data_IF_314278634100
#
_entry.id   IF_314278634100
#
_cell.length_a   1.000
_cell.length_b   1.000
_cell.length_c   1.000
_cell.angle_alpha   90.00
_cell.angle_beta   90.00
_cell.angle_gamma   90.00
#
_symmetry.space_group_name_H-M   'P 1'
#
loop_
_entity.id
_entity.type
_entity.pdbx_description
1 polymer ?
#
# COMPACT_ATOMS: atom_id res chain seq x y z
N UNK A 1 -8.02 -14.96 -11.85
CA UNK A 1 -6.64 -15.61 -11.16
C UNK A 1 -5.74 -14.43 -10.99
N UNK A 2 -4.81 -14.16 -9.64
CA UNK A 2 -4.16 -13.23 -9.67
C UNK A 2 -2.98 -13.51 -9.50
N UNK A 3 -1.88 -13.05 -10.45
CA UNK A 3 -0.60 -12.77 -10.91
C UNK A 3 -0.06 -12.43 -9.51
N UNK A 4 0.43 -13.65 -8.49
CA UNK A 4 0.92 -13.47 -7.51
C UNK A 4 2.72 -13.67 -7.40
N UNK A 5 3.38 -12.34 -7.09
CA UNK A 5 5.05 -12.56 -7.53
C UNK A 5 5.86 -12.43 -5.98
N UNK A 6 6.65 -13.46 -5.70
CA UNK A 6 7.05 -13.48 -4.57
C UNK A 6 7.80 -12.15 -4.71
N UNK A 7 8.30 -11.70 -3.96
CA UNK A 7 9.55 -10.51 -3.59
C UNK A 7 10.67 -11.04 -2.44
N UNK A 8 9.90 -11.97 -1.83
CA UNK A 8 10.96 -12.19 -0.69
C UNK A 8 10.43 -13.55 -0.13
N UNK A 9 11.52 -14.49 0.27
CA UNK A 9 11.38 -15.81 0.93
C UNK A 9 11.69 -16.26 2.30
N UNK A 10 10.50 -16.92 2.39
CA UNK A 10 11.02 -17.21 4.19
C UNK A 10 12.40 -18.03 4.22
N UNK A 11 12.84 -17.95 5.21
CA UNK A 11 14.21 -18.69 6.26
C UNK A 11 13.57 -19.75 7.33
N UNK A 12 13.52 -20.72 7.12
CA UNK A 12 12.65 -21.74 8.25
C UNK A 12 10.98 -21.57 7.67
N UNK A 13 10.52 -22.13 8.69
CA UNK A 13 8.90 -22.41 8.50
C UNK A 13 8.28 -22.63 10.00
N UNK A 14 7.45 -21.74 10.38
CA UNK A 14 6.70 -21.89 11.60
C UNK A 14 7.95 -21.32 13.10
N UNK A 15 7.90 -22.29 14.16
CA UNK A 15 9.20 -22.06 15.27
C UNK A 15 10.15 -22.01 14.31
N UNK A 16 10.76 -22.38 13.43
CA UNK A 16 12.08 -22.31 13.05
C UNK A 16 12.59 -21.10 11.85
N UNK A 17 11.47 -20.47 11.52
CA UNK A 17 11.30 -18.86 11.38
C UNK A 17 11.93 -18.27 11.71
N UNK A 18 13.25 -18.01 10.81
CA UNK A 18 14.56 -17.01 11.26
C UNK A 18 14.74 -15.60 10.53
N UNK A 19 14.42 -15.80 9.29
CA UNK A 19 14.71 -14.37 8.30
C UNK A 19 13.74 -14.47 7.72
N UNK A 20 14.56 -13.74 6.49
CA UNK A 20 13.62 -13.32 4.95
C UNK A 20 14.68 -13.13 4.50
N UNK A 21 14.39 -13.98 2.91
CA UNK A 21 15.56 -13.30 1.47
C UNK A 21 14.43 -12.21 0.65
N UNK A 22 15.45 -11.07 0.75
CA UNK A 22 14.42 -10.26 -0.34
C UNK A 22 15.41 -10.58 -1.62
N UNK A 23 14.60 -10.70 -2.62
CA UNK A 23 14.68 -11.10 -3.91
C UNK A 23 15.00 -9.74 -4.85
N UNK A 24 14.47 -8.79 -4.24
CA UNK A 24 15.07 -7.16 -5.00
C UNK A 24 16.28 -6.90 -4.81
N UNK A 25 16.93 -7.24 -3.52
CA UNK A 25 18.10 -6.65 -3.08
C UNK A 25 19.47 -7.89 -2.79
N UNK A 26 18.43 -9.30 -2.95
CA UNK A 26 19.32 -10.24 -2.80
C UNK A 26 20.37 -10.28 -1.82
N UNK A 27 19.90 -10.24 -0.46
CA UNK A 27 20.44 -10.69 0.84
C UNK A 27 19.10 -10.63 1.68
N UNK A 28 20.16 -11.34 3.22
CA UNK A 28 19.02 -12.21 3.82
C UNK A 28 19.18 -10.74 5.12
N UNK A 29 17.59 -11.03 5.63
CA UNK A 29 17.14 -10.33 6.86
C UNK A 29 17.07 -11.27 7.75
N UNK A 30 18.12 -11.65 9.20
CA UNK A 30 18.35 -12.91 9.77
C UNK A 30 17.56 -12.28 11.69
N UNK A 31 17.03 -12.50 11.68
CA UNK A 31 16.70 -12.25 13.54
C UNK A 31 16.96 -13.24 14.37
N UNK A 32 17.64 -12.53 15.31
CA UNK A 32 18.55 -13.18 16.29
C UNK A 32 17.95 -12.97 17.73
N UNK A 33 17.18 -12.35 17.79
CA UNK A 33 15.88 -12.68 18.57
C UNK A 33 14.23 -12.89 18.43
N UNK A 34 13.15 -12.74 19.73
CA UNK A 34 12.77 -13.78 19.30
C UNK A 34 11.26 -12.63 19.08
N UNK A 35 11.35 -11.49 19.46
CA UNK A 35 10.43 -10.80 18.88
C UNK A 35 10.87 -9.22 18.01
N UNK A 36 11.78 -10.12 17.05
CA UNK A 36 12.16 -9.24 15.80
C UNK A 36 13.07 -7.84 15.73
N UNK A 37 13.30 -7.53 17.13
CA UNK A 37 14.17 -6.36 17.49
C UNK A 37 15.69 -6.27 17.44
N UNK A 38 16.45 -7.79 17.30
CA UNK A 38 17.66 -7.52 16.11
C UNK A 38 17.80 -8.32 15.31
N UNK A 39 17.61 -7.30 14.15
CA UNK A 39 17.51 -7.58 12.88
C UNK A 39 18.86 -7.24 12.14
N UNK A 40 19.43 -8.57 11.24
CA UNK A 40 20.94 -8.20 10.80
C UNK A 40 20.85 -8.72 9.25
N UNK A 41 21.36 -7.18 8.18
CA UNK A 41 21.34 -7.74 6.88
C UNK A 41 22.85 -8.63 6.62
N UNK A 42 22.48 -9.92 6.34
CA UNK A 42 23.21 -11.16 5.59
C UNK A 42 23.52 -11.50 4.79
N UNK A 43 24.51 -12.22 3.72
CA UNK A 43 24.54 -13.10 2.61
C UNK A 43 23.41 -14.25 2.88
N UNK A 44 22.65 -14.12 1.30
CA UNK A 44 21.74 -15.24 1.86
C UNK A 44 22.66 -16.62 2.33
N UNK A 45 21.53 -17.66 2.75
CA UNK A 45 22.59 -18.64 3.28
C UNK A 45 22.58 -19.54 1.78
N UNK A 46 23.57 -20.54 1.60
CA UNK A 46 24.52 -20.98 0.76
C UNK A 46 23.65 -22.18 0.37
N UNK A 47 22.57 -23.17 1.07
CA UNK A 47 21.87 -23.98 1.19
C UNK A 47 20.14 -22.94 0.11
N UNK A 48 20.08 -21.86 0.26
CA UNK A 48 19.09 -21.19 -0.53
C UNK A 48 19.55 -20.21 -1.56
N UNK A 49 20.99 -20.21 -2.02
CA UNK A 49 21.33 -19.44 -3.01
C UNK A 49 20.38 -19.82 -4.09
N UNK A 50 20.88 -21.10 -4.45
CA UNK A 50 19.62 -21.79 -5.98
C UNK A 50 18.31 -21.22 -5.84
N UNK A 51 17.67 -21.79 -4.54
CA UNK A 51 16.18 -21.14 -4.67
C UNK A 51 16.16 -19.87 -4.92
N UNK A 52 16.94 -19.21 -4.52
CA UNK A 52 16.64 -17.43 -4.42
C UNK A 52 17.21 -16.71 -5.98
N UNK A 53 17.87 -17.73 -6.63
CA UNK A 53 18.41 -17.16 -7.57
C UNK A 53 16.90 -17.40 -8.91
N UNK A 54 16.19 -18.68 -8.70
CA UNK A 54 15.32 -19.32 -9.16
C UNK A 54 14.09 -18.26 -9.08
N UNK A 55 13.67 -17.84 -8.02
CA UNK A 55 12.63 -17.08 -7.50
C UNK A 55 13.24 -15.05 -8.25
N UNK A 56 13.90 -15.03 -8.17
CA UNK A 56 14.49 -13.81 -8.66
C UNK A 56 14.07 -13.93 -10.16
N UNK A 57 14.82 -14.68 -10.99
CA UNK A 57 14.44 -14.64 -12.44
C UNK A 57 13.18 -14.62 -12.77
N UNK A 58 12.12 -15.19 -11.85
CA UNK A 58 10.28 -15.77 -11.84
C UNK A 58 10.22 -13.94 -11.65
N UNK A 59 10.76 -13.01 -10.55
CA UNK A 59 10.46 -12.27 -10.40
C UNK A 59 10.78 -11.28 -11.42
N UNK A 60 12.06 -11.21 -12.11
CA UNK A 60 12.62 -10.18 -13.16
C UNK A 60 11.46 -10.65 -14.77
N UNK A 61 11.47 -11.71 -14.65
CA UNK A 61 10.38 -11.97 -15.38
C UNK A 61 9.03 -11.43 -15.90
N UNK A 62 8.41 -11.14 -14.55
CA UNK A 62 7.24 -10.80 -14.17
C UNK A 62 6.77 -9.65 -14.34
N UNK A 63 8.52 -8.51 -14.18
CA UNK A 63 8.43 -6.81 -14.13
C UNK A 63 8.50 -6.80 -15.37
N UNK A 64 9.13 -7.48 -16.77
CA UNK A 64 9.54 -7.29 -17.63
C UNK A 64 8.99 -6.37 -18.98
N UNK A 65 7.61 -7.25 -18.46
CA UNK A 65 6.50 -6.21 -18.93
C UNK A 65 6.40 -4.66 -18.92
N UNK A 66 6.76 -4.39 -18.39
CA UNK A 66 7.02 -3.09 -17.66
C UNK A 66 7.78 -2.07 -17.63
N UNK A 67 9.36 -3.01 -17.87
CA UNK A 67 10.56 -2.43 -18.15
C UNK A 67 11.10 -3.28 -19.32
N UNK A 68 11.25 -3.31 -20.23
CA UNK A 68 11.85 -4.52 -21.84
C UNK A 68 12.67 -4.46 -21.08
N UNK A 69 13.92 -3.50 -20.83
CA UNK A 69 15.39 -3.77 -20.81
C UNK A 69 15.74 -4.38 -19.07
N UNK A 70 15.17 -4.98 -18.81
CA UNK A 70 15.11 -5.59 -17.28
C UNK A 70 15.59 -6.81 -18.02
N UNK A 71 14.80 -7.89 -18.60
CA UNK A 71 15.12 -9.14 -19.41
C UNK A 71 16.26 -9.07 -19.98
N UNK A 72 16.62 -7.92 -20.85
CA UNK A 72 17.71 -8.05 -21.91
C UNK A 72 18.89 -7.66 -20.96
N UNK A 73 18.91 -7.01 -20.01
CA UNK A 73 20.28 -6.86 -19.35
C UNK A 73 20.21 -8.31 -18.37
N UNK A 74 19.30 -8.67 -17.80
CA UNK A 74 19.43 -9.93 -17.54
C UNK A 74 20.11 -10.87 -18.16
N UNK A 75 19.22 -11.36 -19.58
CA UNK A 75 19.91 -12.42 -20.22
C UNK A 75 21.75 -12.10 -20.52
N UNK A 76 21.98 -10.31 -20.86
CA UNK A 76 23.16 -10.65 -20.94
C UNK A 76 24.24 -10.31 -20.04
N UNK A 77 24.11 -10.84 -19.20
CA UNK A 77 24.68 -10.68 -17.31
C UNK A 77 24.36 -9.68 -16.89
N UNK A 78 24.25 -8.07 -17.09
CA UNK A 78 24.69 -7.16 -16.53
C UNK A 78 23.98 -7.29 -14.92
N UNK A 79 24.22 -6.28 -13.95
CA UNK A 79 23.72 -5.80 -12.89
C UNK A 79 22.66 -4.64 -13.64
N UNK A 80 21.44 -5.29 -12.59
CA UNK A 80 20.16 -4.60 -12.97
C UNK A 80 20.40 -3.55 -11.45
N UNK A 81 19.82 -2.47 -11.76
CA UNK A 81 20.08 -1.83 -10.54
C UNK A 81 18.64 -1.74 -9.86
N UNK A 82 18.28 -1.90 -8.29
CA UNK A 82 17.64 -2.22 -7.27
C UNK A 82 16.41 -1.22 -7.63
N UNK A 83 16.21 -0.04 -7.93
CA UNK A 83 15.49 0.93 -7.89
C UNK A 83 14.68 0.60 -9.47
N UNK A 84 15.38 0.53 -10.60
CA UNK A 84 14.57 0.06 -11.31
C UNK A 84 13.85 -1.34 -11.65
N UNK A 85 14.23 -2.14 -10.52
CA UNK A 85 13.12 -3.55 -10.28
C UNK A 85 12.09 -3.07 -9.19
N UNK A 86 12.48 -1.91 -8.26
CA UNK A 86 11.26 -1.24 -7.25
C UNK A 86 10.39 -0.41 -8.39
N UNK A 87 10.83 0.14 -9.30
CA UNK A 87 9.64 0.94 -10.01
C UNK A 87 9.27 0.03 -10.92
N UNK A 88 9.76 -1.38 -11.40
CA UNK A 88 8.45 -1.99 -12.42
C UNK A 88 7.67 -2.77 -11.47
N UNK A 89 8.36 -3.31 -10.30
CA UNK A 89 7.31 -3.60 -9.55
C UNK A 89 5.78 -2.50 -8.95
N UNK A 90 6.47 -1.61 -8.88
CA UNK A 90 5.27 -0.81 -8.30
C UNK A 90 4.74 -0.31 -9.77
N UNK A 91 4.78 0.48 -10.90
CA UNK A 91 4.35 0.15 -11.97
C UNK A 91 3.26 -1.47 -12.19
N UNK A 92 3.56 -2.38 -12.17
CA UNK A 92 3.06 -3.45 -11.90
C UNK A 92 1.75 -3.76 -11.21
N UNK A 93 2.08 -3.52 -9.93
CA UNK A 93 1.38 -3.49 -8.92
C UNK A 93 0.11 -2.19 -9.28
N UNK A 94 0.40 -0.92 -9.43
CA UNK A 94 -0.89 0.15 -10.14
C UNK A 94 -1.62 -0.66 -11.09
N UNK A 95 -0.92 -0.99 -11.84
CA UNK A 95 -1.73 -1.75 -13.16
C UNK A 95 -2.31 -2.68 -12.64
N UNK A 96 -2.11 -3.43 -11.34
CA UNK A 96 -2.83 -4.11 -11.57
C UNK A 96 -2.87 -6.00 -12.10
N UNK A 97 -1.39 -5.44 -12.80
CA UNK A 97 -1.16 -6.89 -13.50
C UNK A 97 0.07 -7.51 -12.62
N UNK A 98 0.01 -7.46 -11.23
CA UNK A 98 0.74 -8.03 -10.23
C UNK A 98 0.61 -8.08 -8.92
N UNK A 99 0.60 -8.95 -7.93
CA UNK A 99 0.48 -8.84 -6.90
C UNK A 99 2.07 -9.33 -5.58
N UNK A 100 2.68 -8.24 -5.08
CA UNK A 100 3.67 -8.59 -4.94
C UNK A 100 4.17 -9.39 -3.50
N UNK A 101 4.30 -10.44 -2.85
CA UNK A 101 3.54 -10.97 -1.95
C UNK A 101 4.90 -11.27 -1.43
N UNK A 102 5.00 -11.07 -0.16
CA UNK A 102 5.76 -10.86 1.28
C UNK A 102 5.65 -12.08 2.42
N UNK A 103 6.25 -12.06 2.74
CA UNK A 103 6.25 -13.22 4.29
C UNK A 103 6.56 -12.66 5.77
N UNK A 104 6.34 -12.79 6.73
CA UNK A 104 6.44 -12.79 8.07
C UNK A 104 5.72 -13.35 9.18
N UNK A 105 6.24 -13.11 10.26
CA UNK A 105 5.19 -13.47 11.25
C UNK A 105 5.12 -11.92 12.23
N UNK A 106 3.78 -11.82 12.33
CA UNK A 106 3.48 -10.09 13.14
C UNK A 106 3.79 -10.57 14.19
N UNK A 107 2.89 -11.65 14.81
CA UNK A 107 2.76 -12.19 16.18
C UNK A 107 4.44 -11.86 16.91
N UNK A 108 5.58 -11.92 16.49
CA UNK A 108 6.95 -12.11 16.83
C UNK A 108 7.66 -10.81 16.20
N UNK A 109 6.73 -10.20 15.62
CA UNK A 109 7.25 -8.89 14.33
C UNK A 109 8.39 -8.81 13.87
N UNK A 110 8.67 -10.10 13.52
CA UNK A 110 9.65 -10.50 12.18
C UNK A 110 9.05 -10.04 10.68
N UNK A 111 9.69 -9.61 9.87
CA UNK A 111 9.22 -8.69 8.55
C UNK A 111 7.90 -7.50 8.38
N UNK A 112 7.98 -6.83 9.79
CA UNK A 112 6.86 -6.32 9.66
C UNK A 112 7.12 -4.93 9.22
N UNK A 113 8.40 -4.91 9.61
CA UNK A 113 9.03 -3.42 8.92
C UNK A 113 9.32 -3.54 7.59
N UNK A 114 9.66 -4.65 6.79
CA UNK A 114 9.46 -5.02 5.06
C UNK A 114 8.65 -4.86 4.78
N UNK A 115 7.31 -5.46 5.23
CA UNK A 115 5.81 -5.19 5.20
C UNK A 115 5.46 -4.04 4.64
N UNK A 116 5.78 -3.02 5.74
CA UNK A 116 5.50 -1.53 5.73
C UNK A 116 6.01 -0.62 4.26
N UNK A 117 7.39 -1.18 4.24
CA UNK A 117 8.19 -0.68 3.68
C UNK A 117 7.56 -0.71 1.90
N UNK A 118 7.23 -2.35 1.97
CA UNK A 118 6.74 -2.93 0.54
C UNK A 118 5.16 -2.03 0.34
N UNK A 119 4.48 -2.02 1.08
CA UNK A 119 3.47 -1.12 1.13
C UNK A 119 3.52 0.16 0.50
N UNK A 120 5.05 1.09 0.83
CA UNK A 120 5.27 2.69 0.71
C UNK A 120 5.76 2.25 -0.74
N UNK A 121 6.42 1.66 -0.74
CA UNK A 121 7.24 1.50 -2.39
C UNK A 121 6.36 0.92 -3.63
N UNK A 122 5.44 -0.05 -3.28
CA UNK A 122 5.07 -0.46 -3.99
C UNK A 122 3.25 -0.28 -4.25
N UNK A 123 2.39 0.43 -3.52
CA UNK A 123 0.86 1.05 -3.16
C UNK A 123 0.50 2.03 -3.72
N UNK A 124 -0.39 2.15 -4.58
CA UNK A 124 -0.38 3.61 -5.36
C UNK A 124 -0.67 4.61 -4.29
N UNK A 125 -0.45 6.02 -4.30
CA UNK A 125 -0.95 6.76 -3.60
C UNK A 125 -1.97 7.70 -4.21
N UNK A 126 -2.84 8.31 -3.67
CA UNK A 126 -4.00 8.90 -4.25
C UNK A 126 -3.56 9.70 -5.82
N UNK A 127 -2.23 9.82 -5.77
CA UNK A 127 -1.46 10.90 -6.52
C UNK A 127 -1.00 9.62 -8.57
N UNK A 128 -0.97 8.89 -7.70
CA UNK A 128 -0.72 7.57 -8.65
C UNK A 128 -1.73 7.10 -9.68
N UNK A 129 -2.92 7.90 -8.92
CA UNK A 129 -4.44 7.20 -9.37
C UNK A 129 -5.27 8.20 -10.54
N UNK A 130 -5.73 7.55 -11.67
CA UNK A 130 -6.44 8.92 -12.24
C UNK A 130 -7.59 9.63 -11.52
N UNK A 131 -8.02 10.65 -12.06
CA UNK A 131 -9.00 11.84 -11.49
C UNK A 131 -9.95 10.84 -11.80
N UNK A 132 -11.04 11.00 -10.66
CA UNK A 132 -12.28 10.61 -10.59
C UNK A 132 -12.92 11.31 -11.40
N UNK A 133 -13.75 10.54 -12.29
CA UNK A 133 -14.90 11.14 -13.07
C UNK A 133 -16.18 11.21 -12.08
N UNK A 134 -17.24 12.16 -12.44
CA UNK A 134 -18.36 12.66 -11.97
C UNK A 134 -19.21 13.33 -12.77
N UNK A 135 -20.43 13.16 -12.28
CA UNK A 135 -21.50 14.58 -12.97
C UNK A 135 -21.58 15.55 -11.84
N UNK A 136 -21.64 16.81 -12.76
CA UNK A 136 -21.97 18.25 -11.11
C UNK A 136 -24.02 18.03 -11.67
N UNK A 137 -24.39 17.95 -9.88
CA UNK A 137 -26.01 17.66 -10.17
C UNK A 137 -26.60 19.15 -10.59
N UNK A 138 -25.96 19.63 -10.81
CA UNK A 138 -27.09 21.48 -11.60
C UNK A 138 -26.67 21.36 -12.44
N UNK A 139 -25.44 21.16 -13.40
CA UNK A 139 -25.18 21.39 -14.61
C UNK A 139 -25.21 20.18 -15.82
N UNK A 140 -25.42 18.89 -15.17
CA UNK A 140 -25.73 17.62 -15.70
C UNK A 140 -24.28 17.58 -16.55
N UNK A 141 -22.94 18.24 -16.41
CA UNK A 141 -21.55 18.01 -17.22
C UNK A 141 -20.90 17.04 -16.50
N UNK A 142 -19.88 16.54 -16.94
CA UNK A 142 -18.89 15.33 -16.58
C UNK A 142 -17.92 16.78 -15.78
N UNK A 143 -17.23 16.30 -14.75
CA UNK A 143 -16.31 17.28 -14.47
C UNK A 143 -15.37 15.93 -13.81
N UNK A 144 -14.00 16.29 -14.06
CA UNK A 144 -12.77 15.61 -12.90
C UNK A 144 -12.41 15.79 -11.25
N UNK A 145 -12.08 15.17 -10.46
CA UNK A 145 -11.68 15.55 -9.66
C UNK A 145 -10.50 14.94 -9.02
N UNK A 146 -9.26 15.53 -8.90
CA UNK A 146 -8.17 15.23 -8.56
C UNK A 146 -7.89 15.40 -6.93
N UNK A 147 -6.70 14.41 -6.66
CA UNK A 147 -6.86 14.17 -5.04
C UNK A 147 -5.63 15.01 -4.59
N UNK A 148 -6.83 16.43 -4.41
CA UNK A 148 -5.50 17.93 -4.25
C UNK A 148 -6.87 18.75 -3.27
N UNK A 149 -6.03 19.29 -2.35
CA UNK A 149 -6.34 19.74 -1.35
C UNK A 149 -7.23 21.12 -1.97
N UNK A 150 -6.76 21.98 -2.28
CA UNK A 150 -6.97 23.05 -3.76
C UNK A 150 -8.45 22.79 -4.30
N UNK A 151 -8.87 21.42 -4.64
CA UNK A 151 -10.21 21.29 -5.33
C UNK A 151 -11.19 21.58 -4.51
N UNK A 152 -12.76 21.35 -5.35
CA UNK A 152 -13.83 21.67 -4.41
C UNK A 152 -13.76 19.92 -3.82
N UNK A 153 -14.49 19.86 -2.76
CA UNK A 153 -14.61 18.86 -1.63
C UNK A 153 -14.86 17.87 -2.49
N UNK A 154 -15.19 16.39 -2.80
CA UNK A 154 -15.80 15.07 -2.67
C UNK A 154 -15.31 14.01 -1.94
N UNK A 155 -16.75 13.48 -1.49
CA UNK A 155 -16.20 12.11 -0.58
C UNK A 155 -17.41 11.01 -1.06
N UNK A 156 -17.16 9.98 -0.80
CA UNK A 156 -17.83 9.02 -0.44
C UNK A 156 -17.75 8.40 0.59
N UNK A 157 -19.09 8.18 1.58
CA UNK A 157 -19.42 7.50 2.48
C UNK A 157 -19.90 6.18 1.98
N UNK A 158 -19.21 5.37 2.56
CA UNK A 158 -19.08 3.53 1.77
C UNK A 158 -19.44 2.58 3.29
N UNK A 159 -19.35 3.31 4.69
CA UNK A 159 -19.97 2.43 5.54
C UNK A 159 -20.72 2.80 6.79
N UNK A 160 -21.27 2.15 7.33
CA UNK A 160 -22.17 2.98 8.46
C UNK A 160 -21.87 1.97 9.54
N UNK A 161 -21.55 2.62 10.59
CA UNK A 161 -21.84 1.39 12.00
C UNK A 161 -22.32 2.62 13.04
N UNK A 162 -22.65 1.23 13.57
CA UNK A 162 -23.35 1.78 15.47
C UNK A 162 -21.99 1.28 16.38
N UNK A 163 -21.28 2.23 17.11
CA UNK A 163 -20.73 2.13 18.37
C UNK A 163 -20.84 2.57 19.07
N UNK A 164 -21.78 1.47 20.39
CA UNK A 164 -21.97 1.89 21.66
C UNK A 164 -21.97 2.71 22.44
N UNK A 165 -20.24 3.80 22.36
CA UNK A 165 -20.11 5.07 23.09
C UNK A 165 -19.85 5.94 22.05
N UNK A 166 -19.70 6.37 20.84
CA UNK A 166 -19.90 7.31 20.26
C UNK A 166 -20.85 7.42 18.92
N UNK A 167 -21.92 6.14 19.35
CA UNK A 167 -22.76 6.41 18.47
C UNK A 167 -23.07 5.78 17.15
N UNK A 168 -23.64 6.54 16.21
CA UNK A 168 -23.67 5.96 14.75
C UNK A 168 -22.70 6.72 14.23
N UNK A 169 -21.42 6.25 13.13
CA UNK A 169 -20.69 6.52 12.67
C UNK A 169 -20.52 6.31 11.52
N UNK A 170 -20.18 7.17 10.05
CA UNK A 170 -20.14 7.26 8.97
C UNK A 170 -18.98 7.43 8.32
N UNK A 171 -18.49 6.02 7.65
CA UNK A 171 -16.91 6.00 6.87
C UNK A 171 -16.67 6.85 5.87
N UNK A 172 -16.32 8.10 5.71
CA UNK A 172 -16.17 8.27 4.13
C UNK A 172 -14.82 8.42 3.60
N UNK A 173 -14.54 8.42 2.02
CA UNK A 173 -12.76 8.39 1.72
C UNK A 173 -13.31 9.80 1.46
N UNK A 174 -12.28 10.05 1.19
CA UNK A 174 -11.97 11.75 0.41
C UNK A 174 -11.29 11.41 -0.73
N UNK A 175 -11.94 11.99 -1.84
CA UNK A 175 -11.18 12.43 -3.10
C UNK A 175 -10.98 13.45 -3.65
N UNK A 176 -11.01 14.74 -3.02
CA UNK A 176 -10.96 15.95 -3.63
C UNK A 176 -11.19 17.15 -2.50
N UNK A 177 -10.39 17.94 -2.45
CA UNK A 177 -10.40 18.57 -1.18
C UNK A 177 -10.62 18.40 0.04
N UNK A 178 -10.54 19.26 0.74
CA UNK A 178 -10.33 18.96 2.32
C UNK A 178 -11.62 19.15 3.13
N UNK A 179 -12.03 18.79 4.38
CA UNK A 179 -13.02 18.89 5.37
C UNK A 179 -12.85 19.16 6.73
N UNK A 180 -13.40 20.23 7.05
CA UNK A 180 -13.39 20.81 8.45
C UNK A 180 -14.44 20.08 9.53
N UNK A 181 -14.42 20.22 10.21
CA UNK A 181 -15.70 19.91 11.61
C UNK A 181 -16.17 21.37 11.27
N UNK A 182 -17.74 21.02 11.59
CA UNK A 182 -19.00 21.83 11.77
C UNK A 182 -19.19 22.38 10.27
N UNK A 183 -18.38 22.27 9.01
CA UNK A 183 -18.71 22.65 7.77
C UNK A 183 -19.76 21.78 6.81
N UNK A 184 -20.26 22.48 5.95
CA UNK A 184 -21.72 21.85 5.42
C UNK A 184 -21.70 21.09 3.85
N UNK A 185 -21.70 20.30 3.62
CA UNK A 185 -21.49 19.46 2.44
C UNK A 185 -23.01 18.93 1.64
N UNK A 186 -23.08 18.48 0.15
CA UNK A 186 -24.22 18.43 -0.01
C UNK A 186 -24.27 17.30 -0.21
N UNK A 187 -25.20 16.70 0.28
CA UNK A 187 -25.45 14.72 -0.37
C UNK A 187 -26.13 15.19 -1.65
N UNK A 188 -25.36 14.27 -2.46
CA UNK A 188 -25.90 14.79 -3.65
C UNK A 188 -27.02 13.49 -4.24
N UNK A 189 -27.13 12.65 -3.29
CA UNK A 189 -28.31 11.45 -3.59
C UNK A 189 -29.85 11.97 -3.04
N UNK A 190 -29.45 13.03 -1.94
CA UNK A 190 -30.85 13.37 -1.35
C UNK A 190 -30.83 15.17 -1.65
N UNK A 191 -29.96 15.65 -2.35
CA UNK A 191 -29.45 16.93 -2.82
C UNK A 191 -30.15 17.89 -1.50
N UNK A 192 -29.57 18.02 -0.57
CA UNK A 192 -29.80 18.21 0.37
C UNK A 192 -28.50 18.76 1.09
N UNK A 193 -28.31 19.79 2.04
CA UNK A 193 -27.11 20.19 2.85
C UNK A 193 -27.29 19.32 4.03
N UNK A 194 -26.05 19.03 4.48
CA UNK A 194 -26.22 18.08 5.71
C UNK A 194 -24.57 18.82 6.29
N UNK A 195 -24.90 19.07 7.81
CA UNK A 195 -23.91 19.54 8.70
C UNK A 195 -22.90 18.40 9.01
N UNK A 196 -21.55 18.39 8.65
CA UNK A 196 -20.43 17.50 9.49
C UNK A 196 -20.12 17.33 11.11
N UNK A 197 -20.58 16.77 11.25
CA UNK A 197 -20.05 17.29 12.99
C UNK A 197 -19.28 16.84 13.37
N UNK A 198 -18.85 16.03 14.40
CA UNK A 198 -17.28 16.25 14.51
C UNK A 198 -16.70 14.94 13.66
N UNK A 199 -15.10 15.37 13.67
CA UNK A 199 -14.76 14.15 12.69
C UNK A 199 -14.01 13.85 13.68
N UNK A 200 -13.85 12.46 13.19
CA UNK A 200 -12.52 11.30 14.24
C UNK A 200 -12.22 10.69 13.31
N UNK A 201 -10.86 10.65 13.48
CA UNK A 201 -9.36 9.91 13.15
C UNK A 201 -9.38 8.43 14.02
N UNK A 202 -9.81 6.96 13.06
CA UNK A 202 -9.94 5.67 13.57
C UNK A 202 -8.23 5.13 13.62
N UNK A 203 -8.03 4.90 14.71
CA UNK A 203 -6.51 3.87 14.57
C UNK A 203 -6.96 2.86 15.71
N UNK A 204 -7.00 1.54 14.53
CA UNK A 204 -7.28 0.55 15.40
C UNK A 204 -8.92 0.44 15.71
N UNK A 205 -8.83 -0.05 17.00
CA UNK A 205 -9.73 0.07 17.98
C UNK A 205 -10.10 1.53 18.73
N UNK A 206 -9.09 2.37 18.54
CA UNK A 206 -9.32 3.59 18.64
C UNK A 206 -10.18 4.69 18.36
N UNK A 207 -10.54 5.40 18.89
CA UNK A 207 -11.03 6.54 17.87
C UNK A 207 -10.45 7.87 18.47
N UNK A 208 -10.06 8.68 18.18
CA UNK A 208 -9.19 10.13 18.53
C UNK A 208 -10.41 11.25 17.68
N UNK A 209 -10.48 11.98 18.79
CA UNK A 209 -11.67 13.35 18.54
C UNK A 209 -10.70 14.47 17.72
N UNK A 210 -11.07 15.08 16.59
CA UNK A 210 -10.66 15.66 15.04
C UNK A 210 -9.91 16.77 15.75
N UNK A 211 -9.77 17.41 17.23
CA UNK A 211 -8.43 18.48 17.31
C UNK A 211 -7.29 17.92 16.94
N UNK A 212 -7.21 16.75 16.54
CA UNK A 212 -5.95 16.20 15.99
C UNK A 212 -6.41 15.91 14.26
N UNK A 213 -7.49 16.13 13.47
CA UNK A 213 -8.22 16.51 12.44
C UNK A 213 -7.49 17.32 11.86
N UNK A 214 -6.67 18.59 12.16
CA UNK A 214 -5.82 19.78 11.82
C UNK A 214 -4.82 19.13 11.24
N UNK A 215 -3.83 18.63 11.85
CA UNK A 215 -2.78 18.01 11.60
C UNK A 215 -2.72 16.71 10.27
N UNK A 216 -3.59 16.19 10.30
CA UNK A 216 -4.36 15.25 9.32
C UNK A 216 -3.78 15.77 8.06
N UNK A 217 -2.90 16.38 7.16
CA UNK A 217 -2.92 17.05 6.08
C UNK A 217 -2.35 15.44 5.12
#
# INVERSE_FOLDING_TARGET
KCNAVPIQLPIGSEDTFKGIIDLVEMDADIYYDEMGKDMRVEPIPADMVDLANEYREKLLDAVSMFDDSIMEDYLEGKEIAQDRIRKAIRQATIANEMVPVTCGTSYRNKGVQKLLDAIVDYMPAPNDVPAIKGTNPKTDEEEDRHPRDDEPFSALAFKIMTDPYVGRLSFFRVYSGHLTTGSSVLNSVKNQKERMGRILQMHACLLYTSDAADEAR
#
